data_IF_320939858799
#
_entry.id   IF_320939858799
#
_cell.length_a   1.000
_cell.length_b   1.000
_cell.length_c   1.000
_cell.angle_alpha   90.00
_cell.angle_beta   90.00
_cell.angle_gamma   90.00
#
_symmetry.space_group_name_H-M   'P 1'
#
loop_
_entity.id
_entity.type
_entity.pdbx_description
1 polymer ?
#
# COMPACT_ATOMS: atom_id res chain seq x y z
N UNK A 1 -8.84 -0.31 -3.00
CA UNK A 1 -7.77 -0.44 -3.42
C UNK A 1 -8.02 -0.86 -4.72
N UNK A 2 -7.93 -2.74 -5.07
CA UNK A 2 -7.98 -3.01 -6.73
C UNK A 2 -9.18 -2.45 -7.37
N UNK A 3 -10.13 -1.88 -7.18
CA UNK A 3 -11.12 -1.31 -7.76
C UNK A 3 -10.47 0.43 -8.59
N UNK A 4 -9.78 0.87 -7.57
CA UNK A 4 -8.98 2.47 -8.15
C UNK A 4 -7.52 1.43 -9.00
N UNK A 5 -6.86 0.56 -8.50
CA UNK A 5 -5.88 0.22 -9.16
C UNK A 5 -6.33 -0.35 -10.97
N UNK A 6 -7.38 -0.95 -10.74
CA UNK A 6 -7.51 -1.15 -12.28
C UNK A 6 -8.23 0.13 -12.86
N UNK A 7 -8.85 0.92 -12.81
CA UNK A 7 -8.92 2.44 -12.99
C UNK A 7 -7.26 2.85 -13.46
N UNK A 8 -6.75 3.42 -12.45
CA UNK A 8 -5.47 4.12 -12.71
C UNK A 8 -4.68 3.02 -13.64
N UNK A 9 -4.48 1.86 -13.84
CA UNK A 9 -3.74 1.13 -14.95
C UNK A 9 -4.38 1.16 -15.96
N UNK A 10 -5.78 1.53 -16.61
CA UNK A 10 -5.91 1.88 -17.32
C UNK A 10 -4.71 2.42 -18.34
N UNK A 11 -4.65 3.85 -17.88
CA UNK A 11 -4.04 4.60 -18.36
C UNK A 11 -2.72 4.19 -19.13
N UNK A 12 -1.94 2.88 -18.98
CA UNK A 12 -1.05 2.39 -19.05
C UNK A 12 -1.45 1.58 -20.45
N UNK A 13 -1.24 2.08 -21.79
CA UNK A 13 -1.64 1.35 -23.01
C UNK A 13 -0.65 1.19 -23.77
N UNK A 14 0.39 1.78 -23.79
CA UNK A 14 1.63 1.53 -24.47
C UNK A 14 1.69 2.32 -25.77
N UNK A 15 0.71 3.90 -25.72
CA UNK A 15 0.93 4.32 -26.60
C UNK A 15 0.95 5.66 -26.39
N UNK A 16 0.70 6.58 -24.85
CA UNK A 16 0.75 7.60 -24.36
C UNK A 16 1.94 7.14 -23.24
N UNK A 17 1.41 6.16 -22.68
CA UNK A 17 2.23 5.72 -21.34
C UNK A 17 2.56 4.04 -21.48
N UNK A 18 3.92 4.11 -20.48
CA UNK A 18 4.24 2.81 -20.14
C UNK A 18 5.07 2.25 -21.73
N UNK A 19 5.14 0.83 -21.57
CA UNK A 19 6.03 0.00 -22.13
C UNK A 19 5.19 0.27 -22.99
N UNK A 20 5.81 -0.07 -24.77
CA UNK A 20 5.13 0.03 -25.93
C UNK A 20 5.91 -0.87 -26.78
N UNK A 21 5.08 -1.63 -27.52
CA UNK A 21 5.27 -2.82 -28.09
C UNK A 21 4.32 -2.55 -29.54
N UNK A 22 5.25 -3.20 -30.59
CA UNK A 22 5.24 -3.10 -31.99
C UNK A 22 3.93 -4.16 -32.05
N UNK A 23 3.04 -3.79 -32.78
CA UNK A 23 1.99 -5.24 -33.45
C UNK A 23 1.67 -4.64 -34.64
N UNK A 24 0.91 -5.53 -35.64
CA UNK A 24 0.18 -5.73 -36.47
C UNK A 24 -1.12 -4.82 -36.79
N UNK A 25 -1.86 -4.55 -35.57
CA UNK A 25 -2.92 -3.89 -35.33
C UNK A 25 -2.94 -3.50 -33.72
N UNK A 26 -3.70 -2.58 -33.53
CA UNK A 26 -3.96 -1.52 -32.65
C UNK A 26 -4.28 -2.63 -31.58
N UNK A 27 -5.15 -3.69 -31.85
CA UNK A 27 -5.08 -4.76 -30.55
C UNK A 27 -4.15 -5.26 -30.34
N UNK A 28 -3.17 -5.67 -30.91
CA UNK A 28 -2.04 -6.18 -31.20
C UNK A 28 -1.13 -5.67 -30.09
N UNK A 29 -0.85 -4.10 -30.33
CA UNK A 29 0.04 -2.98 -29.43
C UNK A 29 -0.74 -3.15 -27.75
N UNK A 30 -2.11 -3.16 -27.92
CA UNK A 30 -2.46 -3.02 -26.88
C UNK A 30 -2.08 -4.34 -25.59
N UNK A 31 -2.40 -5.61 -26.55
CA UNK A 31 -2.15 -6.87 -25.68
C UNK A 31 -0.35 -7.22 -25.39
N UNK A 32 -0.18 -6.82 -26.73
CA UNK A 32 1.32 -7.13 -26.27
C UNK A 32 2.33 -6.24 -25.10
N UNK A 33 2.27 -4.90 -25.35
CA UNK A 33 2.31 -3.40 -24.44
C UNK A 33 1.83 -3.87 -22.61
N UNK A 34 0.78 -4.21 -22.70
CA UNK A 34 -0.01 -4.87 -21.13
C UNK A 34 0.71 -5.95 -20.85
N UNK A 35 0.86 -6.67 -21.59
CA UNK A 35 0.82 -8.37 -21.20
C UNK A 35 2.34 -8.42 -21.10
N UNK A 36 3.35 -7.68 -21.38
CA UNK A 36 5.28 -7.69 -21.30
C UNK A 36 4.88 -6.51 -20.08
N UNK A 37 4.69 -6.05 -20.31
CA UNK A 37 4.51 -4.02 -19.33
C UNK A 37 3.64 -4.67 -17.88
N UNK A 38 3.29 -5.44 -17.43
CA UNK A 38 2.47 -5.83 -16.01
C UNK A 38 3.23 -6.77 -15.34
N UNK A 39 3.64 -6.60 -14.34
CA UNK A 39 3.50 -8.09 -13.65
C UNK A 39 2.79 -8.76 -12.94
N UNK A 40 2.92 -10.22 -12.74
CA UNK A 40 1.66 -10.75 -12.60
C UNK A 40 0.83 -10.28 -11.34
N UNK A 41 1.11 -9.75 -10.33
CA UNK A 41 0.23 -8.85 -9.79
C UNK A 41 -0.34 -7.83 -9.63
N UNK A 42 0.37 -7.06 -10.37
CA UNK A 42 -0.74 -5.77 -11.18
C UNK A 42 -1.87 -6.30 -12.02
N UNK A 43 -1.39 -7.35 -12.79
CA UNK A 43 -2.40 -7.98 -13.67
C UNK A 43 -3.65 -8.60 -12.69
N UNK A 44 -3.26 -9.21 -11.65
CA UNK A 44 -4.41 -10.21 -10.82
C UNK A 44 -4.86 -8.72 -10.24
N UNK A 45 -4.80 -7.83 -9.71
CA UNK A 45 -5.10 -6.64 -9.07
C UNK A 45 -5.91 -5.88 -9.99
N UNK A 46 -5.45 -5.32 -11.66
CA UNK A 46 -6.00 -5.55 -12.37
C UNK A 46 -8.02 -6.04 -12.42
N UNK A 47 -7.77 -7.62 -13.05
CA UNK A 47 -9.06 -8.11 -12.89
C UNK A 47 -9.84 -8.30 -11.87
N UNK A 48 -8.97 -8.36 -10.72
CA UNK A 48 -9.82 -7.95 -9.55
C UNK A 48 -10.76 -6.90 -9.22
N UNK A 49 -9.89 -5.94 -10.04
CA UNK A 49 -10.45 -4.32 -9.69
C UNK A 49 -11.95 -4.47 -10.63
N UNK A 50 -11.59 -4.96 -12.04
CA UNK A 50 -12.41 -5.41 -13.21
C UNK A 50 -13.85 -5.71 -12.41
N UNK A 51 -13.34 -6.68 -11.46
CA UNK A 51 -14.55 -7.48 -11.42
C UNK A 51 -15.43 -6.99 -9.91
N UNK A 52 -15.00 -5.94 -8.91
CA UNK A 52 -15.37 -5.51 -8.51
C UNK A 52 -16.24 -4.51 -8.65
N UNK A 53 -15.69 -3.48 -10.20
CA UNK A 53 -16.61 -2.66 -10.75
C UNK A 53 -17.75 -3.17 -11.70
N UNK A 54 -17.72 -4.15 -11.93
CA UNK A 54 -19.01 -4.78 -12.54
C UNK A 54 -19.77 -4.78 -12.48
N UNK A 55 -21.22 -4.31 -13.21
CA UNK A 55 -22.71 -4.13 -12.82
C UNK A 55 -22.80 -5.75 -11.62
N UNK A 56 -23.27 -5.13 -10.59
CA UNK A 56 -24.20 -5.73 -9.70
C UNK A 56 -23.43 -6.09 -8.08
N UNK A 57 -21.61 -5.99 -8.63
CA UNK A 57 -21.11 -6.00 -7.38
C UNK A 57 -20.28 -4.68 -6.95
N UNK A 58 -20.62 -3.42 -7.56
CA UNK A 58 -19.93 -2.26 -7.19
C UNK A 58 -20.44 -1.77 -5.78
N UNK A 59 -21.84 -2.07 -5.30
CA UNK A 59 -22.37 -1.46 -4.30
C UNK A 59 -21.73 -2.49 -3.29
N UNK A 60 -22.32 -3.48 -3.52
CA UNK A 60 -21.76 -4.90 -2.29
C UNK A 60 -20.06 -4.98 -1.97
N UNK A 61 -19.22 -4.38 -2.55
CA UNK A 61 -18.26 -4.71 -2.64
C UNK A 61 -17.60 -3.16 -2.25
N UNK A 62 -17.55 -2.67 -3.30
CA UNK A 62 -16.51 -1.43 -3.70
C UNK A 62 -17.45 0.08 -2.35
N UNK A 63 -18.92 0.10 -2.68
CA UNK A 63 -19.63 0.73 -1.82
C UNK A 63 -19.10 0.57 0.27
N UNK A 64 -19.53 -0.54 0.27
CA UNK A 64 -19.02 -1.49 1.36
C UNK A 64 -18.03 -0.87 2.03
N UNK A 65 -16.58 -0.69 1.44
CA UNK A 65 -15.51 -0.59 1.68
C UNK A 65 -15.42 0.56 1.68
N UNK A 66 -15.91 1.88 1.01
CA UNK A 66 -16.27 2.93 1.55
C UNK A 66 -16.27 2.86 2.40
N UNK A 67 -17.86 2.72 3.28
CA UNK A 67 -17.85 2.90 4.62
C UNK A 67 -17.13 2.29 5.27
N UNK A 68 -17.16 1.35 4.97
CA UNK A 68 -15.78 0.82 6.26
C UNK A 68 -14.68 1.83 6.54
N UNK A 69 -13.91 2.48 5.16
CA UNK A 69 -13.02 3.38 5.56
C UNK A 69 -13.39 4.64 6.50
N UNK A 70 -14.67 5.10 6.14
CA UNK A 70 -15.13 6.56 6.73
C UNK A 70 -15.15 6.02 8.45
N UNK A 71 -15.51 4.49 8.80
CA UNK A 71 -15.48 4.03 10.04
C UNK A 71 -14.27 4.21 10.44
N UNK A 72 -13.22 3.61 9.83
CA UNK A 72 -11.20 3.66 10.27
C UNK A 72 -10.82 5.39 10.56
N UNK A 73 -11.79 6.32 9.71
CA UNK A 73 -11.33 7.68 9.84
C UNK A 73 -11.69 8.07 11.11
N UNK A 74 -12.87 7.74 11.28
CA UNK A 74 -13.46 8.14 12.72
C UNK A 74 -12.68 8.01 13.68
N UNK A 75 -12.53 6.51 13.57
CA UNK A 75 -11.63 6.17 14.99
C UNK A 75 -10.28 6.69 14.68
N UNK A 76 -9.43 6.99 13.93
CA UNK A 76 -8.18 8.15 14.22
C UNK A 76 -8.44 9.05 14.57
N UNK A 77 -9.55 9.62 13.71
CA UNK A 77 -9.86 11.20 13.93
C UNK A 77 -9.73 11.23 15.53
N UNK A 78 -10.67 10.70 16.36
CA UNK A 78 -10.99 10.41 17.93
C UNK A 78 -9.65 10.03 18.63
N UNK A 79 -8.76 8.82 17.90
CA UNK A 79 -7.91 8.66 18.83
C UNK A 79 -6.48 10.18 18.94
N UNK A 80 -6.55 11.06 17.68
CA UNK A 80 -5.90 12.23 17.62
C UNK A 80 -6.17 13.16 18.32
N UNK A 81 -7.62 13.18 18.80
CA UNK A 81 -7.99 14.30 19.80
C UNK A 81 -7.48 14.16 20.88
N UNK A 82 -6.87 13.05 21.34
CA UNK A 82 -6.06 12.76 22.81
C UNK A 82 -4.83 12.56 22.58
N UNK A 83 -4.26 12.61 21.67
CA UNK A 83 -2.51 12.14 21.44
C UNK A 83 -2.03 12.70 20.35
N UNK A 84 -0.72 13.17 20.08
CA UNK A 84 -0.24 14.37 18.66
C UNK A 84 0.57 12.89 17.56
N UNK A 85 0.40 12.20 18.31
CA UNK A 85 0.89 10.73 17.11
C UNK A 85 0.91 9.63 17.44
N UNK A 86 0.40 8.17 16.61
CA UNK A 86 0.56 7.08 16.95
C UNK A 86 1.57 6.39 16.48
N UNK A 87 2.14 5.64 17.35
CA UNK A 87 3.74 4.24 17.54
C UNK A 87 2.83 3.28 17.08
N UNK A 88 3.58 2.86 16.20
CA UNK A 88 3.54 1.25 15.71
C UNK A 88 4.71 0.55 15.61
N UNK A 89 4.59 -0.86 15.30
CA UNK A 89 5.83 -0.99 14.25
C UNK A 89 5.69 -0.97 12.93
N UNK A 90 6.58 -0.77 12.04
CA UNK A 90 6.40 -0.75 10.81
C UNK A 90 5.77 -1.96 10.07
N UNK A 91 6.55 -2.88 10.12
CA UNK A 91 5.80 -4.48 10.08
C UNK A 91 5.72 -5.19 11.43
N UNK A 92 5.16 -6.56 10.89
CA UNK A 92 4.64 -7.37 12.20
C UNK A 92 5.90 -8.33 12.54
N UNK A 93 6.74 -8.65 11.51
CA UNK A 93 7.65 -9.42 11.14
C UNK A 93 9.17 -8.70 10.69
N UNK A 94 10.88 -9.51 11.18
CA UNK A 94 12.14 -8.49 9.80
C UNK A 94 11.38 -9.36 8.42
N UNK A 95 12.67 -8.76 7.77
CA UNK A 95 12.23 -9.59 6.60
C UNK A 95 12.88 -10.64 6.05
N UNK A 96 12.08 -10.75 5.64
CA UNK A 96 12.43 -12.33 5.08
C UNK A 96 13.56 -13.09 4.02
N UNK A 97 13.74 -14.16 3.75
CA UNK A 97 14.62 -14.31 2.63
C UNK A 97 14.34 -14.30 1.22
N UNK A 98 15.51 -13.32 0.58
CA UNK A 98 14.61 -13.50 -0.55
C UNK A 98 14.34 -15.13 -1.41
N UNK A 99 13.43 -14.89 -2.16
CA UNK A 99 12.25 -16.33 -2.53
C UNK A 99 11.78 -16.80 -1.45
N UNK A 100 11.85 -16.69 -0.56
CA UNK A 100 10.50 -17.67 0.47
C UNK A 100 10.07 -17.17 -0.09
N UNK A 101 9.13 -18.37 -0.24
CA UNK A 101 7.38 -18.06 -0.40
C UNK A 101 6.48 -18.13 0.48
N UNK A 102 5.89 -16.81 0.40
CA UNK A 102 4.48 -16.30 1.55
C UNK A 102 3.68 -16.70 0.60
N UNK A 103 2.40 -17.18 1.13
CA UNK A 103 0.91 -16.72 0.98
C UNK A 103 0.62 -15.56 0.47
N UNK A 104 0.03 -15.60 -0.16
CA UNK A 104 -1.06 -14.28 -0.46
C UNK A 104 -1.45 -13.24 0.48
N UNK A 105 -1.87 -14.18 1.83
CA UNK A 105 -2.57 -13.43 3.02
C UNK A 105 -1.09 -13.11 3.59
N UNK A 106 -0.13 -13.76 4.08
CA UNK A 106 0.82 -13.09 4.85
C UNK A 106 1.75 -12.49 4.28
N UNK A 107 1.75 -12.35 3.07
CA UNK A 107 2.17 -10.83 2.34
C UNK A 107 1.32 -9.49 2.81
N UNK A 108 -0.14 -10.05 2.74
CA UNK A 108 -1.11 -8.91 3.04
C UNK A 108 -1.23 -8.51 4.45
N UNK A 109 -0.82 -9.77 5.68
CA UNK A 109 -0.72 -9.17 6.62
C UNK A 109 0.89 -8.52 6.77
N UNK A 110 1.64 -8.66 6.23
CA UNK A 110 3.07 -7.70 6.47
C UNK A 110 2.91 -6.48 6.63
N UNK A 111 1.28 -5.85 5.84
CA UNK A 111 1.18 -4.67 5.66
C UNK A 111 0.40 -4.30 6.59
N UNK A 112 -0.34 -4.71 7.65
CA UNK A 112 -1.15 -4.39 8.58
C UNK A 112 -1.14 -3.52 9.38
N UNK A 113 0.46 -2.69 9.63
CA UNK A 113 0.55 -1.75 10.37
C UNK A 113 0.55 -0.13 9.38
N UNK A 114 0.77 -0.29 7.82
CA UNK A 114 1.50 0.50 6.81
C UNK A 114 -0.24 0.99 6.21
N UNK A 115 -1.03 -0.23 5.90
CA UNK A 115 -2.26 0.18 4.86
C UNK A 115 -3.25 1.36 5.72
N UNK A 116 -3.24 0.90 6.95
CA UNK A 116 -4.29 2.42 7.86
C UNK A 116 -4.00 3.54 7.40
N UNK A 117 -3.02 3.94 7.58
CA UNK A 117 -1.96 5.43 7.37
C UNK A 117 -2.63 5.85 5.71
N UNK A 118 -2.53 4.87 4.90
CA UNK A 118 -2.84 5.14 3.56
C UNK A 118 -4.66 5.03 3.54
N UNK A 119 -5.46 4.34 3.80
CA UNK A 119 -6.55 4.36 4.19
C UNK A 119 -7.37 5.45 4.76
N UNK A 120 -6.87 5.96 5.92
CA UNK A 120 -7.23 7.02 6.21
C UNK A 120 -6.50 8.39 5.81
N UNK A 121 -5.33 8.43 4.93
CA UNK A 121 -4.65 9.88 4.61
C UNK A 121 -4.09 10.12 5.27
N UNK A 122 -3.36 10.07 6.12
CA UNK A 122 -2.72 10.77 7.29
C UNK A 122 -1.46 10.06 7.17
N UNK A 123 -0.25 11.42 7.70
CA UNK A 123 1.03 11.05 7.41
C UNK A 123 1.43 10.30 8.12
N UNK A 124 2.82 9.34 7.32
CA UNK A 124 3.69 8.81 8.20
C UNK A 124 4.81 8.76 8.21
N UNK A 125 5.70 8.12 8.98
CA UNK A 125 7.29 8.20 8.72
C UNK A 125 7.22 6.64 9.50
N UNK A 126 8.70 6.10 9.08
CA UNK A 126 9.39 4.92 9.72
C UNK A 126 10.73 5.48 10.04
N UNK A 127 11.26 4.96 11.18
CA UNK A 127 12.17 5.38 11.72
C UNK A 127 13.06 3.82 12.08
N UNK A 128 14.40 3.77 11.84
CA UNK A 128 15.20 2.62 12.25
C UNK A 128 14.84 2.57 14.02
N UNK A 129 14.38 1.39 14.16
CA UNK A 129 14.50 1.24 16.29
C UNK A 129 15.58 0.42 16.57
N UNK A 130 16.07 -0.82 15.62
CA UNK A 130 17.03 -1.26 16.19
C UNK A 130 17.45 -2.50 15.18
N UNK A 131 18.11 -3.53 15.66
CA UNK A 131 18.29 -5.14 14.96
C UNK A 131 17.54 -6.20 15.50
N UNK A 132 17.76 -7.29 15.06
CA UNK A 132 17.09 -8.43 15.45
C UNK A 132 18.13 -9.54 15.20
N UNK A 133 18.77 -10.55 16.03
CA UNK A 133 19.04 -11.22 15.10
C UNK A 133 19.33 -12.75 14.49
N UNK A 134 18.88 -12.97 13.31
CA UNK A 134 18.29 -14.26 13.00
C UNK A 134 19.24 -14.79 11.91
N UNK A 135 19.67 -16.21 12.11
CA UNK A 135 20.69 -16.84 11.42
C UNK A 135 21.76 -16.54 11.35
N UNK A 136 22.18 -15.54 12.44
CA UNK A 136 23.43 -14.84 12.47
C UNK A 136 23.76 -13.58 11.50
N UNK A 137 22.44 -13.45 11.07
CA UNK A 137 22.29 -11.63 10.24
C UNK A 137 21.42 -10.56 11.69
N UNK A 138 21.81 -9.30 11.62
CA UNK A 138 21.13 -8.47 12.16
C UNK A 138 20.24 -8.02 11.11
N UNK A 139 18.94 -8.11 11.58
CA UNK A 139 17.92 -7.58 10.67
C UNK A 139 17.24 -6.33 10.76
N UNK A 140 17.24 -5.12 10.41
CA UNK A 140 17.07 -4.05 10.57
C UNK A 140 15.21 -4.54 11.14
N UNK A 141 14.97 -3.60 12.61
CA UNK A 141 13.60 -2.86 12.53
C UNK A 141 13.31 -1.54 12.56
N UNK A 142 12.21 -1.43 12.30
CA UNK A 142 11.28 -0.44 12.37
C UNK A 142 10.05 -0.02 12.61
N UNK A 143 9.80 1.09 13.14
CA UNK A 143 8.57 1.67 13.97
C UNK A 143 8.27 3.01 13.00
N UNK A 144 6.91 3.24 12.86
CA UNK A 144 6.06 4.22 12.34
C UNK A 144 5.22 5.07 13.59
N UNK A 145 5.69 6.09 13.12
CA UNK A 145 4.80 7.23 13.54
C UNK A 145 4.12 7.85 12.49
N UNK A 146 2.14 8.03 13.00
CA UNK A 146 1.35 8.50 12.56
C UNK A 146 1.05 9.72 12.54
N UNK A 147 0.90 11.12 12.07
CA UNK A 147 0.27 12.44 12.34
C UNK A 147 -1.11 12.46 11.95
N UNK A 148 -1.99 13.18 12.89
CA UNK A 148 -3.15 13.89 12.17
C UNK A 148 -2.71 14.76 10.78
N UNK A 149 -3.85 14.71 10.13
CA UNK A 149 -3.68 15.53 8.74
C UNK A 149 -2.94 16.53 8.68
N UNK A 150 -1.96 16.88 7.79
CA UNK A 150 -0.78 18.16 7.52
C UNK A 150 -0.34 17.96 8.79
N UNK A 151 0.13 17.05 9.61
CA UNK A 151 0.82 17.23 10.85
C UNK A 151 2.06 16.40 10.35
N UNK A 152 2.85 16.66 9.29
CA UNK A 152 4.16 15.93 9.14
C UNK A 152 5.33 16.93 9.91
N UNK A 153 5.03 17.83 10.31
CA UNK A 153 6.13 18.64 10.90
C UNK A 153 6.35 18.28 12.56
N UNK A 154 5.17 17.69 12.94
CA UNK A 154 5.11 16.77 14.28
C UNK A 154 6.35 15.43 14.30
N UNK A 155 5.58 14.99 13.04
CA UNK A 155 6.67 13.11 12.75
C UNK A 155 8.38 13.56 12.70
N UNK A 156 8.41 15.11 11.72
CA UNK A 156 9.86 15.34 11.93
C UNK A 156 10.27 15.88 13.30
N UNK A 157 9.53 16.18 13.72
CA UNK A 157 10.03 16.82 15.15
C UNK A 157 10.26 15.25 16.15
N UNK A 158 9.61 14.18 16.08
CA UNK A 158 9.86 13.37 16.79
C UNK A 158 10.63 12.87 16.25
N UNK A 159 10.47 12.36 14.88
CA UNK A 159 11.88 11.90 14.15
C UNK A 159 13.27 12.12 14.88
N UNK A 160 13.17 13.23 14.69
CA UNK A 160 14.41 14.36 15.20
C UNK A 160 15.52 13.32 16.60
N UNK A 161 14.19 13.86 17.44
CA UNK A 161 14.35 13.40 18.58
C UNK A 161 14.85 12.66 18.97
N UNK A 162 14.17 11.48 18.38
CA UNK A 162 14.29 10.13 18.80
C UNK A 162 15.70 9.19 18.13
N UNK A 163 16.29 9.53 16.77
CA UNK A 163 17.49 9.65 16.29
C UNK A 163 18.52 10.58 16.98
N UNK A 164 18.31 11.20 17.65
CA UNK A 164 19.05 12.03 18.75
C UNK A 164 19.99 13.17 17.61
N UNK A 165 19.51 13.49 16.70
CA UNK A 165 19.67 14.44 15.45
C UNK A 165 19.47 15.87 15.95
#
# INVERSE_FOLDING_TARGET
MPAEVSSNMARYDGIKYGLSKEGKDLLEVYKKSRGEGFGPEVRRRIILGTYILSSGYYDAYYGQAMAAREVIKKEFTVAFDAVDAILTPTTPAPAWKIGEKTSPLENYLADIFTVSANIVGVPSISLPSGYVKIDNKDLPLGIQLMAPHLGEHILFEIGKKFLKE
#
